data_IF_563140619358
#
_entry.id   IF_563140619358
#
_cell.length_a   1.000
_cell.length_b   1.000
_cell.length_c   1.000
_cell.angle_alpha   90.00
_cell.angle_beta   90.00
_cell.angle_gamma   90.00
#
_symmetry.space_group_name_H-M   'P 1'
#
loop_
_entity.id
_entity.type
_entity.pdbx_description
1 polymer ?
#
# COMPACT_ATOMS: atom_id res chain seq x y z
N UNK A 1 -7.97 20.61 -5.22
CA UNK A 1 -7.08 19.14 -5.68
C UNK A 1 -8.16 17.86 -4.70
N UNK A 2 -8.66 17.11 -5.45
CA UNK A 2 -9.88 16.15 -4.59
C UNK A 2 -9.02 15.42 -3.99
N UNK A 3 -10.04 15.41 -2.55
CA UNK A 3 -9.08 14.84 -1.39
C UNK A 3 -9.15 13.20 -1.71
N UNK A 4 -9.76 12.09 -2.56
CA UNK A 4 -9.52 10.70 -3.07
C UNK A 4 -8.01 11.09 -3.87
N UNK A 5 -7.58 12.34 -4.31
CA UNK A 5 -6.32 12.14 -4.69
C UNK A 5 -5.17 12.19 -4.58
N UNK A 6 -5.30 13.30 -3.26
CA UNK A 6 -4.33 13.60 -1.88
C UNK A 6 -3.99 11.76 -1.63
N UNK A 7 -5.06 11.21 -0.93
CA UNK A 7 -5.11 10.28 -0.03
C UNK A 7 -4.44 8.98 -1.29
N UNK A 8 -4.94 8.65 -2.58
CA UNK A 8 -3.95 7.76 -3.31
C UNK A 8 -2.82 8.27 -3.59
N UNK A 9 -2.18 9.46 -3.46
CA UNK A 9 -0.68 9.72 -3.29
C UNK A 9 -0.15 9.33 -2.41
N UNK A 10 -0.83 10.07 -1.61
CA UNK A 10 -0.12 9.16 0.20
C UNK A 10 0.09 8.28 -0.23
N UNK A 11 -1.26 6.63 -0.25
CA UNK A 11 -0.87 5.29 -0.18
C UNK A 11 -0.01 4.69 -1.43
N UNK A 12 0.30 5.65 -2.65
CA UNK A 12 0.97 5.44 -3.52
C UNK A 12 2.44 5.18 -3.23
N UNK A 13 2.88 6.43 -2.74
CA UNK A 13 3.79 6.58 -1.82
C UNK A 13 4.67 5.43 -0.96
N UNK A 14 3.62 5.40 0.10
CA UNK A 14 3.72 4.21 1.06
C UNK A 14 4.12 2.84 0.26
N UNK A 15 3.90 2.45 -0.89
CA UNK A 15 4.50 1.31 -1.90
C UNK A 15 5.79 1.71 -1.93
N UNK A 16 6.21 2.68 -2.38
CA UNK A 16 7.32 2.98 -3.65
C UNK A 16 8.32 3.81 -2.45
N UNK A 17 8.78 3.64 -0.81
CA UNK A 17 9.11 3.33 0.17
C UNK A 17 9.75 1.97 -0.31
N UNK A 18 9.54 0.67 -0.05
CA UNK A 18 10.38 -0.61 -0.03
C UNK A 18 10.62 -0.59 -1.54
N UNK A 19 10.54 0.13 -2.42
CA UNK A 19 11.36 -0.12 -4.20
C UNK A 19 12.70 0.92 -3.77
N UNK A 20 12.47 2.23 -3.17
CA UNK A 20 13.55 2.99 -3.06
C UNK A 20 14.23 2.53 -2.19
N UNK A 21 14.15 1.61 -1.37
CA UNK A 21 14.81 1.25 0.02
C UNK A 21 15.95 -0.04 -0.11
N UNK A 22 14.96 -1.05 -1.40
CA UNK A 22 16.04 -2.01 -1.95
C UNK A 22 16.62 -1.16 -2.93
N UNK A 23 16.20 -0.25 -3.69
CA UNK A 23 17.31 0.51 -4.97
C UNK A 23 18.34 1.30 -4.17
N UNK A 24 18.42 1.71 -3.10
CA UNK A 24 19.52 2.16 -2.35
C UNK A 24 20.44 1.12 -1.26
N UNK A 25 20.03 0.31 -1.28
CA UNK A 25 20.25 -0.81 -0.47
C UNK A 25 20.40 -1.12 0.91
N UNK A 26 19.18 -0.32 1.22
CA UNK A 26 18.46 -0.10 2.73
C UNK A 26 17.76 -1.32 3.36
N UNK A 27 17.07 -1.88 2.57
CA UNK A 27 15.98 -3.08 2.21
C UNK A 27 16.47 -4.22 1.51
N UNK A 28 16.03 -5.43 2.17
CA UNK A 28 16.04 -6.82 1.56
C UNK A 28 15.32 -6.88 0.19
N UNK A 29 15.69 -7.36 -0.52
CA UNK A 29 14.79 -7.71 -2.19
C UNK A 29 13.67 -8.65 -1.62
N UNK A 30 13.67 -9.23 -0.46
CA UNK A 30 12.76 -9.34 -0.31
C UNK A 30 11.50 -9.00 0.21
N UNK A 31 11.86 -7.28 0.75
CA UNK A 31 10.88 -5.95 1.19
C UNK A 31 9.94 -5.70 -0.31
N UNK A 32 10.33 -5.79 -1.61
CA UNK A 32 9.35 -6.05 -2.73
C UNK A 32 8.38 -7.04 -2.57
N UNK A 33 8.29 -7.31 -1.68
CA UNK A 33 7.31 -8.29 -1.83
C UNK A 33 5.82 -7.77 -1.52
N UNK A 34 5.74 -6.53 -0.54
CA UNK A 34 5.14 -5.27 -0.53
C UNK A 34 4.19 -4.58 -1.35
N UNK A 35 4.78 -4.95 -2.58
CA UNK A 35 3.94 -4.62 -3.68
C UNK A 35 2.96 -5.45 -4.45
N UNK A 36 2.41 -6.74 -3.78
CA UNK A 36 1.38 -7.29 -3.98
C UNK A 36 0.53 -7.39 -3.34
N UNK A 37 0.57 -5.88 -2.58
CA UNK A 37 -0.91 -4.84 -1.85
C UNK A 37 -1.07 -3.68 -3.08
N UNK A 38 -0.61 -3.53 -4.32
CA UNK A 38 -0.53 -2.41 -5.09
C UNK A 38 -1.97 -2.47 -5.33
N UNK A 39 -2.81 -3.90 -6.05
CA UNK A 39 -4.04 -3.91 -6.46
C UNK A 39 -5.16 -3.64 -5.62
N UNK A 40 -5.12 -3.43 -4.32
CA UNK A 40 -5.77 -2.79 -3.36
C UNK A 40 -5.77 -1.71 -3.33
N UNK A 41 -4.59 -1.11 -3.36
CA UNK A 41 -4.64 0.61 -3.93
C UNK A 41 -5.63 1.08 -4.88
N UNK A 42 -5.44 0.22 -6.12
CA UNK A 42 -5.79 0.36 -7.28
C UNK A 42 -7.40 0.39 -7.01
N UNK A 43 -8.03 -0.97 -6.17
CA UNK A 43 -8.94 -0.83 -6.29
C UNK A 43 -10.05 0.33 -5.48
N UNK A 44 -8.97 0.62 -4.29
CA UNK A 44 -9.67 1.77 -3.53
C UNK A 44 -9.69 3.05 -4.45
N UNK A 45 -8.99 3.39 -5.10
CA UNK A 45 -9.15 4.56 -5.79
C UNK A 45 -10.26 4.49 -6.89
N UNK A 46 -10.23 3.24 -7.19
CA UNK A 46 -11.20 3.22 -8.43
C UNK A 46 -12.53 3.41 -7.76
N UNK A 47 -12.76 3.06 -6.86
CA UNK A 47 -14.34 2.87 -6.28
C UNK A 47 -13.97 4.43 -5.39
N UNK A 48 -13.29 5.22 -4.61
CA UNK A 48 -13.12 5.70 -3.91
C UNK A 48 -13.49 7.10 -4.96
N UNK A 49 -13.01 7.19 -6.24
CA UNK A 49 -13.77 8.14 -7.57
C UNK A 49 -14.83 8.21 -8.37
N UNK A 50 -15.27 7.14 -7.59
CA UNK A 50 -16.96 6.75 -8.08
C UNK A 50 -18.08 7.11 -6.73
N UNK A 51 -17.31 6.95 -5.56
CA UNK A 51 -17.95 7.37 -4.27
C UNK A 51 -17.93 8.30 -3.45
N UNK A 52 -16.90 9.40 -3.64
CA UNK A 52 -16.84 10.18 -2.95
C UNK A 52 -17.24 11.11 -2.18
N UNK A 53 -18.79 11.45 -3.19
CA UNK A 53 -19.62 12.30 -2.70
C UNK A 53 -20.69 11.68 -1.72
N UNK A 54 -20.99 10.67 -1.87
CA UNK A 54 -21.45 9.86 -0.66
C UNK A 54 -20.67 9.18 0.62
N UNK A 55 -20.66 9.38 1.77
CA UNK A 55 -20.06 8.85 2.79
C UNK A 55 -20.47 7.45 2.96
N UNK A 56 -21.53 6.68 2.78
CA UNK A 56 -21.79 5.73 2.66
C UNK A 56 -21.10 4.79 1.40
N UNK A 57 -21.35 4.95 0.77
CA UNK A 57 -20.46 4.56 -0.59
C UNK A 57 -19.21 4.64 -0.63
N UNK A 58 -18.37 5.52 -0.09
CA UNK A 58 -17.00 5.74 0.01
C UNK A 58 -16.39 4.00 0.80
N UNK A 59 -17.50 3.91 1.78
CA UNK A 59 -16.90 2.48 2.61
C UNK A 59 -16.36 1.56 1.78
N UNK A 60 -16.63 1.14 0.99
CA UNK A 60 -15.76 -0.23 -0.20
C UNK A 60 -14.61 0.39 -0.14
N UNK A 61 -14.16 1.80 -0.72
CA UNK A 61 -12.90 2.40 -0.83
C UNK A 61 -12.30 2.23 -0.28
N UNK A 62 -12.56 2.69 1.35
CA UNK A 62 -12.36 2.47 2.60
C UNK A 62 -11.48 1.36 2.87
N UNK A 63 -12.23 0.21 2.80
CA UNK A 63 -12.05 -1.38 2.98
C UNK A 63 -10.62 -1.85 2.04
N UNK A 64 -10.67 -1.38 1.31
CA UNK A 64 -9.77 -1.89 0.27
C UNK A 64 -8.47 -1.20 0.62
N UNK A 65 -8.15 -0.36 1.21
CA UNK A 65 -6.87 0.46 1.44
C UNK A 65 -6.81 -0.27 2.88
N UNK A 66 -7.17 -0.25 3.77
CA UNK A 66 -7.21 -0.99 4.98
C UNK A 66 -6.74 -2.11 4.73
N UNK A 67 -6.95 -2.91 4.41
CA UNK A 67 -6.25 -3.82 3.76
C UNK A 67 -5.56 -4.39 2.98
N UNK A 68 -5.07 -2.99 2.51
CA UNK A 68 -4.11 -3.00 1.71
C UNK A 68 -2.22 -2.45 2.70
N UNK A 69 -2.86 -1.39 3.20
CA UNK A 69 -2.05 -1.37 4.48
C UNK A 69 -1.64 -2.85 5.20
N UNK A 70 -2.69 -3.28 5.76
CA UNK A 70 -2.52 -4.67 6.52
C UNK A 70 -1.57 -5.44 6.42
N UNK A 71 -1.85 -5.96 4.53
CA UNK A 71 -1.50 -6.48 3.69
C UNK A 71 0.35 -6.46 3.61
N UNK A 72 0.20 -5.02 3.09
CA UNK A 72 1.56 -4.46 2.87
C UNK A 72 2.33 -4.46 4.24
N UNK A 73 1.74 -4.01 5.30
CA UNK A 73 2.93 -3.67 6.21
C UNK A 73 3.36 -5.25 7.01
N UNK A 74 2.57 -6.00 6.89
CA UNK A 74 2.62 -7.76 6.97
C UNK A 74 3.55 -8.43 6.17
N UNK A 75 3.82 -7.85 5.17
CA UNK A 75 4.46 -8.52 3.81
C UNK A 75 5.97 -7.92 4.28
N UNK A 76 5.87 -6.34 4.19
CA UNK A 76 7.35 -5.97 4.69
C UNK A 76 7.85 -6.55 5.94
N UNK A 77 7.33 -6.71 7.05
CA UNK A 77 7.68 -6.94 8.27
C UNK A 77 7.97 -8.19 8.04
N UNK A 78 7.67 -9.51 7.48
CA UNK A 78 7.73 -10.37 7.27
C UNK A 78 9.47 -10.77 6.45
N UNK A 79 9.23 -9.95 5.53
CA UNK A 79 10.57 -9.87 4.82
C UNK A 79 11.48 -9.56 5.59
N UNK A 80 12.04 -8.49 6.53
CA UNK A 80 12.92 -7.80 7.33
C UNK A 80 13.27 -9.13 8.13
N UNK A 81 11.98 -9.88 8.76
CA UNK A 81 11.90 -10.76 9.70
C UNK A 81 12.91 -11.76 9.18
N UNK A 82 12.69 -12.24 8.19
CA UNK A 82 12.94 -13.51 7.26
C UNK A 82 14.48 -12.86 6.91
N UNK A 83 14.39 -12.39 6.21
CA UNK A 83 15.97 -12.42 6.09
C UNK A 83 16.58 -11.81 7.19
N UNK A 84 16.35 -11.37 8.17
CA UNK A 84 17.15 -11.53 9.46
C UNK A 84 17.25 -12.93 10.10
N UNK A 85 16.44 -13.92 9.79
CA UNK A 85 17.16 -15.51 10.08
C UNK A 85 17.33 -15.95 9.67
N UNK A 86 17.55 -15.74 8.00
CA UNK A 86 18.46 -16.38 7.15
C UNK A 86 19.65 -15.81 6.59
N UNK A 87 19.98 -14.63 6.70
CA UNK A 87 21.12 -14.18 7.06
C UNK A 87 22.32 -13.99 8.29
#
# INVERSE_FOLDING_TARGET
MNGVKVYLLLASLGLFVPVLGVALGLFPAAALATLLAAPLVYLSGREGLRTYDTPRDFIGAVRFIVVGYIAGTTLFTAALVLNRWLA
#
